data_IF_137283714329
#
_entry.id   IF_137283714329
#
_cell.length_a   1.000
_cell.length_b   1.000
_cell.length_c   1.000
_cell.angle_alpha   90.00
_cell.angle_beta   90.00
_cell.angle_gamma   90.00
#
_symmetry.space_group_name_H-M   'P 1'
#
loop_
_entity.id
_entity.type
_entity.pdbx_description
1 polymer ?
#
# COMPACT_ATOMS: atom_id res chain seq x y z
N UNK A 1 25.61 38.83 0.26
CA UNK A 1 24.30 38.83 -0.41
C UNK A 1 24.62 37.38 -0.79
N UNK A 2 24.74 36.20 0.33
CA UNK A 2 24.60 34.78 -0.70
C UNK A 2 23.39 34.84 -1.25
N UNK A 3 23.53 33.96 -2.24
CA UNK A 3 22.38 33.08 -2.89
C UNK A 3 21.63 32.66 -2.32
N UNK A 4 20.65 32.48 -1.88
CA UNK A 4 19.97 32.02 -1.40
C UNK A 4 18.97 30.49 -1.45
N UNK A 5 19.95 29.78 -2.16
CA UNK A 5 19.47 28.55 -2.19
C UNK A 5 19.60 27.47 -1.04
N UNK A 6 17.92 27.30 -0.59
CA UNK A 6 17.66 26.67 0.28
C UNK A 6 17.88 25.15 -0.05
N UNK A 7 19.18 24.76 0.94
CA UNK A 7 19.93 23.32 0.79
C UNK A 7 19.42 22.22 1.75
N UNK A 8 18.36 22.57 2.14
CA UNK A 8 17.49 21.73 2.95
C UNK A 8 16.83 20.31 1.74
N UNK A 9 17.93 20.04 1.31
CA UNK A 9 17.23 18.37 0.85
C UNK A 9 16.53 17.53 1.68
N UNK A 10 15.24 17.83 2.21
CA UNK A 10 14.30 17.58 2.98
C UNK A 10 14.12 16.73 1.40
N UNK A 11 14.50 15.65 1.04
CA UNK A 11 13.95 14.80 -0.40
C UNK A 11 12.69 14.17 -0.13
N UNK A 12 11.50 15.31 -0.31
CA UNK A 12 10.25 14.77 -0.58
C UNK A 12 9.53 14.08 -1.69
N UNK A 13 10.42 12.79 -0.88
CA UNK A 13 10.14 11.76 -1.90
C UNK A 13 8.56 11.33 -1.34
N UNK A 14 7.44 11.85 -2.36
CA UNK A 14 6.20 11.20 -1.94
C UNK A 14 6.51 9.90 -1.74
N UNK A 15 6.65 9.06 -1.40
CA UNK A 15 6.63 7.87 -0.84
C UNK A 15 5.02 7.33 -0.61
N UNK A 16 4.54 6.83 -1.53
CA UNK A 16 3.29 6.56 -0.93
C UNK A 16 3.06 5.43 0.06
N UNK A 17 1.60 5.37 0.86
CA UNK A 17 1.92 4.67 1.99
C UNK A 17 2.01 2.99 1.72
N UNK A 18 2.50 2.44 2.20
CA UNK A 18 3.13 1.00 2.04
C UNK A 18 2.02 -0.15 2.91
N UNK A 19 1.94 -1.12 2.44
CA UNK A 19 1.44 -2.03 2.88
C UNK A 19 2.11 -3.40 3.20
N UNK A 20 2.58 -3.53 4.62
CA UNK A 20 3.42 -4.52 4.72
C UNK A 20 2.87 -6.08 4.74
N UNK A 21 3.28 -6.84 4.36
CA UNK A 21 3.37 -8.57 5.05
C UNK A 21 4.41 -8.94 5.65
N UNK A 22 3.67 -9.33 7.27
CA UNK A 22 4.39 -10.55 7.92
C UNK A 22 4.23 -11.50 7.47
N UNK A 23 5.16 -12.13 6.70
CA UNK A 23 5.23 -13.88 6.51
C UNK A 23 5.45 -14.61 7.77
N UNK A 24 5.98 -14.32 8.99
CA UNK A 24 6.11 -15.38 9.78
C UNK A 24 5.35 -14.98 10.93
N UNK A 25 4.43 -14.14 11.03
CA UNK A 25 3.21 -13.59 11.93
C UNK A 25 1.72 -14.03 11.29
N UNK A 26 1.65 -13.32 9.85
CA UNK A 26 0.49 -13.65 9.35
C UNK A 26 -0.38 -12.38 9.25
N UNK A 27 0.54 -11.14 10.11
CA UNK A 27 -0.16 -10.18 9.88
C UNK A 27 -0.02 -9.09 8.83
N UNK A 28 -1.17 -8.66 8.32
CA UNK A 28 -1.16 -7.49 7.37
C UNK A 28 -0.92 -6.17 8.32
N UNK A 29 -0.02 -5.36 8.18
CA UNK A 29 0.35 -4.02 8.68
C UNK A 29 0.57 -3.00 7.57
N UNK A 30 -0.12 -1.66 7.90
CA UNK A 30 -0.39 -0.35 7.27
C UNK A 30 1.34 -0.04 7.83
N UNK A 31 2.06 0.90 7.20
CA UNK A 31 2.93 1.66 7.38
C UNK A 31 2.62 3.44 6.86
N UNK A 32 2.58 4.04 7.35
CA UNK A 32 2.24 5.42 7.33
C UNK A 32 3.63 5.98 7.39
N UNK A 33 3.86 7.16 6.76
CA UNK A 33 4.82 7.45 7.40
C UNK A 33 4.12 9.10 7.69
N UNK A 34 4.34 9.92 8.91
CA UNK A 34 3.87 11.15 8.76
C UNK A 34 5.29 12.38 9.35
N UNK A 35 5.61 13.44 8.72
CA UNK A 35 6.70 14.39 9.54
C UNK A 35 5.89 14.84 10.85
N UNK A 36 6.46 14.97 12.10
CA UNK A 36 6.19 15.34 13.41
C UNK A 36 6.68 16.94 13.27
N UNK A 37 6.22 17.50 13.95
CA UNK A 37 6.10 19.14 14.25
C UNK A 37 7.49 19.95 14.36
N UNK A 38 8.70 18.57 14.93
CA UNK A 38 10.02 18.92 15.10
C UNK A 38 10.98 18.22 13.60
N UNK A 39 9.94 17.89 12.62
CA UNK A 39 10.77 17.65 11.27
C UNK A 39 11.25 16.87 10.95
N UNK A 40 10.63 15.54 11.96
CA UNK A 40 11.52 14.17 12.10
C UNK A 40 10.27 13.43 11.46
N UNK A 41 11.00 12.54 10.65
CA UNK A 41 10.23 11.57 9.58
C UNK A 41 9.47 10.44 10.97
N UNK A 42 8.30 10.07 11.46
CA UNK A 42 7.61 9.53 12.66
C UNK A 42 6.88 8.30 11.32
N UNK A 43 7.14 6.91 11.52
CA UNK A 43 6.54 5.90 10.97
C UNK A 43 5.69 5.00 11.88
N UNK A 44 4.00 5.47 11.44
CA UNK A 44 2.46 4.90 11.95
C UNK A 44 2.36 3.27 11.58
N UNK A 45 3.06 2.54 11.97
CA UNK A 45 2.55 0.75 11.82
C UNK A 45 1.20 0.11 11.92
N UNK A 46 0.09 0.22 11.46
CA UNK A 46 -0.99 -0.13 12.38
C UNK A 46 -1.11 -1.82 11.58
N UNK A 47 -1.80 -2.72 12.51
CA UNK A 47 -2.36 -3.84 11.81
C UNK A 47 -4.09 -4.03 11.37
N UNK A 48 -4.02 -4.45 10.23
CA UNK A 48 -5.23 -4.21 9.55
C UNK A 48 -5.52 -5.93 10.07
N UNK A 49 -7.26 -6.14 10.59
CA UNK A 49 -7.81 -6.88 10.82
C UNK A 49 -7.63 -7.94 9.05
N UNK A 50 -8.23 -9.07 9.35
CA UNK A 50 -8.40 -10.06 8.42
C UNK A 50 -9.84 -10.67 8.59
N UNK A 51 -10.74 -10.73 7.37
CA UNK A 51 -10.49 -10.42 5.73
C UNK A 51 -10.52 -8.88 5.42
N UNK A 52 -9.49 -8.48 4.37
CA UNK A 52 -9.67 -7.30 3.99
C UNK A 52 -9.76 -7.30 2.66
N UNK A 53 -10.42 -6.51 1.90
CA UNK A 53 -10.64 -6.55 0.45
C UNK A 53 -9.69 -5.12 -0.60
N UNK A 54 -8.68 -5.26 -1.09
CA UNK A 54 -7.87 -4.76 -2.03
C UNK A 54 -7.96 -4.80 -3.28
N UNK A 55 -8.20 -3.48 -4.18
CA UNK A 55 -8.16 -3.85 -5.40
C UNK A 55 -6.57 -3.00 -5.90
N UNK A 56 -5.89 -4.73 -6.49
CA UNK A 56 -4.88 -4.52 -6.93
C UNK A 56 -4.39 -4.33 -8.09
N UNK A 57 -3.31 -3.81 -8.69
CA UNK A 57 -3.33 -3.31 -10.20
C UNK A 57 -2.34 -4.42 -10.45
N UNK A 58 -3.23 -5.83 -10.89
CA UNK A 58 -2.15 -6.85 -11.62
C UNK A 58 -1.51 -5.94 -13.13
N UNK A 59 -2.38 -5.38 -13.83
CA UNK A 59 -1.98 -4.78 -15.32
C UNK A 59 -0.51 -3.72 -15.11
N UNK A 60 -0.69 -3.68 -14.14
CA UNK A 60 0.67 -2.55 -13.47
C UNK A 60 1.55 -2.98 -12.88
N UNK A 61 1.89 -4.58 -12.53
CA UNK A 61 2.32 -4.66 -11.38
C UNK A 61 3.72 -5.08 -12.03
N UNK A 62 4.61 -5.09 -10.80
CA UNK A 62 6.44 -4.57 -11.45
C UNK A 62 6.73 -5.42 -10.81
N UNK A 63 8.02 -5.98 -11.31
CA UNK A 63 8.44 -7.51 -10.48
C UNK A 63 10.22 -7.42 -11.09
N UNK A 64 10.80 -7.63 -9.74
CA UNK A 64 12.49 -7.64 -10.41
C UNK A 64 13.02 -7.77 -9.10
N UNK A 65 13.84 -6.56 -8.60
CA UNK A 65 15.03 -7.50 -7.14
C UNK A 65 15.21 -6.34 -6.38
N UNK A 66 14.89 -6.89 -4.79
CA UNK A 66 15.17 -6.13 -3.75
C UNK A 66 16.23 -6.07 -3.11
N UNK A 67 17.36 -5.54 -3.14
CA UNK A 67 18.68 -5.22 -1.93
C UNK A 67 18.63 -4.61 -1.08
N UNK A 68 19.08 -4.98 0.24
CA UNK A 68 19.13 -4.57 1.14
C UNK A 68 20.33 -4.10 1.44
N UNK A 69 21.40 -4.61 0.89
CA UNK A 69 22.96 -4.41 1.43
C UNK A 69 23.79 -3.34 1.27
N UNK A 70 23.07 -2.39 0.86
CA UNK A 70 23.77 -0.77 0.74
C UNK A 70 23.31 -0.06 1.84
N UNK A 71 22.79 -0.68 2.94
CA UNK A 71 21.90 0.12 3.82
C UNK A 71 20.51 0.98 3.62
N UNK A 72 20.55 1.07 2.21
CA UNK A 72 18.97 1.80 1.73
C UNK A 72 18.22 0.36 0.73
N UNK A 73 17.18 0.44 0.56
CA UNK A 73 16.67 -0.90 0.15
C UNK A 73 16.68 0.07 -1.50
N UNK A 74 17.68 -1.05 -2.46
CA UNK A 74 17.49 -0.94 -4.07
C UNK A 74 16.40 -1.96 -4.94
N UNK A 75 15.56 -1.09 -5.05
CA UNK A 75 14.66 -1.89 -6.20
C UNK A 75 14.81 -1.83 -7.71
N UNK A 76 15.40 -2.43 -7.60
CA UNK A 76 15.67 -2.88 -9.50
C UNK A 76 13.91 -3.27 -10.03
N UNK A 77 12.97 -2.74 -10.18
CA UNK A 77 11.71 -3.22 -10.57
C UNK A 77 11.65 -3.24 -12.49
N UNK A 78 10.78 -4.23 -12.85
CA UNK A 78 10.85 -3.99 -14.36
C UNK A 78 8.65 -4.16 -14.03
N UNK A 79 8.00 -3.52 -15.32
CA UNK A 79 6.60 -4.19 -15.54
C UNK A 79 6.94 -5.36 -15.59
N UNK A 80 5.43 -6.31 -15.41
CA UNK A 80 4.94 -7.63 -15.88
C UNK A 80 4.78 -7.44 -17.61
N UNK A 81 5.21 -6.38 -18.31
CA UNK A 81 5.28 -6.44 -19.73
C UNK A 81 6.48 -6.19 -20.35
N UNK A 82 7.38 -5.75 -19.57
CA UNK A 82 8.28 -5.91 -19.88
C UNK A 82 9.80 -6.97 -19.31
N UNK A 83 10.81 -7.15 -20.28
CA UNK A 83 11.80 -8.41 -19.84
C UNK A 83 12.24 -8.12 -18.56
N UNK A 84 11.86 -9.18 -17.60
CA UNK A 84 12.15 -9.09 -16.43
C UNK A 84 13.82 -9.04 -16.48
N UNK A 85 14.44 -7.88 -15.11
CA UNK A 85 15.43 -7.01 -15.18
C UNK A 85 16.57 -8.28 -14.87
N UNK A 86 18.07 -7.94 -15.24
CA UNK A 86 18.74 -8.37 -15.03
C UNK A 86 19.34 -8.45 -13.67
N UNK A 87 19.99 -9.74 -12.78
CA UNK A 87 20.25 -9.85 -11.26
C UNK A 87 21.31 -8.82 -11.35
N UNK A 88 21.38 -7.78 -10.77
CA UNK A 88 22.82 -6.58 -10.33
C UNK A 88 23.60 -7.15 -9.21
N UNK A 89 23.09 -8.32 -8.59
CA UNK A 89 24.10 -9.12 -8.11
C UNK A 89 23.70 -9.92 -6.90
N UNK A 90 24.16 -10.95 -6.13
CA UNK A 90 23.77 -12.17 -5.69
C UNK A 90 22.98 -11.77 -4.48
N UNK A 91 23.05 -10.31 -3.37
CA UNK A 91 22.42 -10.27 -2.57
C UNK A 91 20.97 -9.10 -2.69
N UNK A 92 20.88 -9.28 -4.27
CA UNK A 92 19.50 -9.25 -4.83
C UNK A 92 18.94 -9.92 -4.90
N UNK A 93 17.40 -10.11 -3.74
CA UNK A 93 16.58 -11.36 -3.79
C UNK A 93 15.26 -10.71 -4.55
N UNK A 94 14.24 -11.92 -5.21
CA UNK A 94 13.23 -11.65 -6.23
C UNK A 94 12.01 -10.87 -5.18
N UNK A 95 11.53 -9.66 -5.82
CA UNK A 95 10.24 -9.36 -5.20
C UNK A 95 9.22 -8.62 -6.29
N UNK A 96 8.30 -8.72 -5.58
CA UNK A 96 7.73 -8.14 -7.15
C UNK A 96 6.93 -6.52 -5.51
N UNK A 97 6.16 -5.86 -6.59
CA UNK A 97 6.09 -4.16 -6.37
C UNK A 97 4.34 -4.15 -6.93
N UNK A 98 3.52 -4.06 -6.59
CA UNK A 98 2.05 -3.93 -6.60
C UNK A 98 1.34 -2.40 -6.29
N UNK A 99 0.35 -1.54 -6.91
CA UNK A 99 0.14 -0.66 -6.31
C UNK A 99 -1.17 -1.27 -6.11
N UNK A 100 -2.19 -1.15 -5.04
CA UNK A 100 -3.17 -1.48 -4.09
C UNK A 100 -3.91 -0.51 -3.74
N UNK A 101 -5.32 -0.63 -4.12
CA UNK A 101 -6.38 0.65 -3.38
C UNK A 101 -7.21 0.51 -2.64
N UNK A 102 -7.12 0.40 -1.78
CA UNK A 102 -8.48 0.43 -0.33
C UNK A 102 -9.73 1.45 -0.02
N UNK A 103 -10.62 1.32 -0.18
CA UNK A 103 -11.78 1.97 0.23
C UNK A 103 -11.24 2.83 0.98
N UNK A 104 -11.15 2.41 2.68
CA UNK A 104 -10.98 3.41 3.50
C UNK A 104 -9.35 3.76 3.51
N UNK A 105 -8.42 2.99 3.07
CA UNK A 105 -7.35 3.77 3.10
C UNK A 105 -6.43 4.42 2.06
N UNK A 106 -6.95 4.47 0.97
CA UNK A 106 -6.76 5.18 -0.50
C UNK A 106 -5.70 3.94 -1.35
N UNK A 107 -4.99 4.93 -2.35
CA UNK A 107 -4.06 3.86 -2.85
C UNK A 107 -2.55 3.68 -1.94
N UNK A 108 -2.07 2.99 -2.15
CA UNK A 108 -0.73 2.22 -0.91
C UNK A 108 -0.27 1.17 -1.86
N UNK A 109 1.08 0.88 -1.90
CA UNK A 109 2.06 0.26 -2.45
C UNK A 109 2.08 -0.88 -1.76
N UNK A 110 2.34 -2.16 -2.49
CA UNK A 110 2.17 -3.62 -1.51
C UNK A 110 3.72 -4.08 -2.34
N UNK A 111 4.93 -4.33 -1.53
CA UNK A 111 5.94 -4.76 -1.61
C UNK A 111 6.43 -5.91 -1.11
N UNK A 112 7.07 -7.30 -1.78
CA UNK A 112 7.43 -8.46 -1.19
C UNK A 112 8.27 -9.61 -1.59
N UNK A 113 10.00 -9.46 -0.91
CA UNK A 113 10.04 -10.90 -1.59
C UNK A 113 10.12 -11.94 -0.94
N UNK A 114 9.10 -12.79 0.02
CA UNK A 114 9.53 -14.03 0.33
C UNK A 114 8.82 -14.73 -0.37
N UNK A 115 9.64 -15.78 -1.19
CA UNK A 115 8.97 -16.69 -1.65
C UNK A 115 7.80 -17.79 -2.17
N UNK A 116 7.17 -17.55 -0.97
CA UNK A 116 5.63 -18.12 -0.43
C UNK A 116 4.63 -17.29 -0.89
N UNK A 117 4.62 -15.83 -0.78
CA UNK A 117 4.29 -15.03 -1.17
C UNK A 117 4.14 -14.44 -2.50
N UNK A 118 5.42 -14.70 -3.36
CA UNK A 118 5.76 -14.60 -4.69
C UNK A 118 4.74 -16.05 -5.37
N UNK A 119 4.96 -17.44 -5.07
CA UNK A 119 3.97 -18.07 -5.42
C UNK A 119 2.72 -18.20 -5.64
N UNK A 120 2.54 -17.37 -4.18
CA UNK A 120 0.92 -17.10 -3.83
C UNK A 120 0.33 -15.82 -5.50
N UNK A 121 1.20 -15.41 -5.29
CA UNK A 121 0.82 -14.11 -6.58
C UNK A 121 0.76 -14.63 -7.88
N UNK A 122 1.96 -14.84 -8.36
CA UNK A 122 1.90 -16.48 -9.12
C UNK A 122 0.80 -16.99 -9.73
N UNK A 123 -0.04 -17.82 -8.81
CA UNK A 123 -1.50 -18.71 -8.44
C UNK A 123 -2.15 -17.02 -9.10
N UNK A 124 -2.68 -15.59 -8.46
CA UNK A 124 -3.34 -15.28 -8.64
C UNK A 124 -3.39 -14.25 -9.56
N UNK A 125 -2.32 -14.03 -10.11
CA UNK A 125 -2.10 -13.35 -11.48
C UNK A 125 -2.39 -14.20 -12.76
N UNK A 126 -2.24 -15.92 -12.53
CA UNK A 126 -2.77 -16.45 -13.33
C UNK A 126 -4.51 -16.65 -13.37
N UNK A 127 -4.70 -16.50 -12.33
CA UNK A 127 -6.29 -16.22 -12.62
C UNK A 127 -6.56 -14.89 -12.94
N UNK A 128 -6.04 -14.06 -12.91
CA UNK A 128 -6.44 -12.82 -13.41
C UNK A 128 -5.74 -12.88 -14.72
N UNK A 129 -5.08 -13.33 -15.45
CA UNK A 129 -4.69 -13.42 -16.58
C UNK A 129 -5.87 -14.56 -17.60
N UNK A 130 -6.42 -15.13 -16.51
CA UNK A 130 -7.98 -16.64 -17.39
C UNK A 130 -9.08 -15.43 -17.20
N UNK A 131 -9.19 -14.28 -16.47
CA UNK A 131 -10.62 -13.27 -16.27
C UNK A 131 -10.43 -11.94 -16.88
N UNK A 132 -9.19 -11.46 -17.05
CA UNK A 132 -8.66 -10.24 -17.94
C UNK A 132 -9.31 -9.93 -19.00
N UNK A 133 -9.48 -10.79 -20.12
CA UNK A 133 -9.73 -10.79 -21.04
C UNK A 133 -11.63 -10.71 -21.17
N UNK A 134 -12.01 -10.91 -20.24
CA UNK A 134 -13.41 -10.83 -19.70
C UNK A 134 -14.00 -9.86 -18.93
N UNK A 135 -13.12 -8.52 -18.24
CA UNK A 135 -12.80 -7.67 -17.28
C UNK A 135 -12.14 -6.18 -17.98
N UNK A 136 -12.01 -6.04 -19.23
CA UNK A 136 -10.95 -5.34 -19.99
C UNK A 136 -11.20 -3.86 -18.75
N UNK A 137 -9.98 -3.30 -19.10
CA UNK A 137 -10.24 -1.88 -18.10
C UNK A 137 -10.55 -2.07 -16.42
N UNK A 138 -10.53 -3.04 -16.36
CA UNK A 138 -10.77 -3.43 -14.90
C UNK A 138 -10.05 -3.78 -14.02
N UNK A 139 -10.04 -3.33 -12.65
CA UNK A 139 -9.35 -3.89 -11.75
C UNK A 139 -9.50 -4.93 -11.01
N UNK A 140 -8.74 -6.41 -10.16
CA UNK A 140 -9.13 -6.89 -9.45
C UNK A 140 -9.64 -6.74 -8.20
N UNK A 141 -10.71 -6.97 -7.66
CA UNK A 141 -10.81 -6.50 -6.12
C UNK A 141 -10.20 -7.69 -5.14
N UNK A 142 -9.00 -8.10 -4.69
CA UNK A 142 -8.56 -9.24 -4.16
C UNK A 142 -8.65 -9.04 -2.54
N UNK A 143 -9.32 -9.93 -2.28
CA UNK A 143 -9.89 -10.82 -0.38
C UNK A 143 -8.81 -11.44 -0.43
N UNK A 144 -8.26 -10.76 1.08
CA UNK A 144 -6.83 -11.68 1.97
C UNK A 144 -8.52 -12.21 2.85
N UNK A 145 -8.73 -13.81 2.78
CA UNK A 145 -9.44 -14.10 3.70
C UNK A 145 -8.71 -14.63 4.85
N UNK A 146 -7.78 -14.68 5.29
CA UNK A 146 -6.69 -15.54 6.19
C UNK A 146 -5.62 -15.64 5.48
N UNK A 147 -5.13 -16.72 6.07
CA UNK A 147 -2.93 -17.07 5.95
C UNK A 147 -3.40 -18.45 5.94
N UNK A 148 -2.65 -19.43 4.76
CA UNK A 148 -2.28 -20.69 4.97
C UNK A 148 -0.68 -20.70 5.55
N UNK A 149 -0.18 -21.86 6.65
CA UNK A 149 0.88 -21.60 7.01
C UNK A 149 1.69 -23.27 6.50
N UNK A 150 2.58 -22.75 5.78
CA UNK A 150 3.40 -23.29 4.86
C UNK A 150 4.66 -23.42 5.80
N UNK A 151 5.38 -24.68 5.84
CA UNK A 151 6.34 -25.71 6.70
C UNK A 151 7.50 -25.53 5.71
N UNK A 152 8.57 -25.00 5.68
CA UNK A 152 9.67 -24.96 4.69
C UNK A 152 10.84 -25.42 5.56
N UNK A 153 11.24 -26.84 5.60
CA UNK A 153 12.40 -27.54 5.96
C UNK A 153 13.22 -27.28 5.09
N UNK A 154 14.08 -26.00 6.14
CA UNK A 154 15.78 -25.49 5.90
C UNK A 154 16.49 -26.08 6.73
N UNK A 155 18.08 -26.28 5.92
CA UNK A 155 19.32 -27.15 6.47
C UNK A 155 19.48 -26.49 8.09
N UNK A 156 18.68 -25.99 8.17
CA UNK A 156 18.85 -24.55 9.66
C UNK A 156 17.78 -25.21 10.58
N UNK A 157 16.50 -25.86 10.17
CA UNK A 157 15.60 -26.06 10.73
C UNK A 157 14.13 -25.95 10.25
N UNK A 158 13.12 -25.91 11.04
CA UNK A 158 11.56 -25.86 10.07
C UNK A 158 11.10 -24.61 9.88
N UNK A 159 11.43 -23.43 9.10
CA UNK A 159 10.70 -22.38 8.72
C UNK A 159 9.13 -22.43 8.77
N UNK A 160 8.25 -21.47 9.34
CA UNK A 160 6.85 -21.39 9.53
C UNK A 160 7.07 -20.36 8.92
N UNK A 161 6.11 -20.35 7.33
CA UNK A 161 5.65 -19.05 7.01
C UNK A 161 4.57 -19.21 6.76
N UNK A 162 3.68 -17.83 6.86
CA UNK A 162 2.34 -17.48 6.69
C UNK A 162 2.20 -17.01 5.20
N UNK A 163 1.79 -17.60 4.70
CA UNK A 163 1.04 -17.19 3.46
C UNK A 163 -0.53 -15.89 3.33
N UNK A 164 -0.54 -15.50 2.61
CA UNK A 164 -2.19 -15.08 2.52
C UNK A 164 -2.70 -15.86 1.67
N UNK A 165 -3.84 -15.96 1.85
CA UNK A 165 -5.09 -16.64 0.87
C UNK A 165 -5.63 -15.46 0.38
N UNK A 166 -5.33 -15.25 -1.04
CA UNK A 166 -5.89 -14.50 -2.39
C UNK A 166 -6.97 -14.83 -2.71
N UNK A 167 -7.79 -14.33 -2.75
CA UNK A 167 -9.33 -14.51 -3.89
C UNK A 167 -9.39 -13.58 -4.47
N UNK A 168 -9.59 -13.70 -5.75
CA UNK A 168 -10.65 -12.30 -6.63
C UNK A 168 -11.66 -12.65 -6.47
N UNK A 169 -12.47 -11.98 -5.85
CA UNK A 169 -14.04 -11.46 -5.29
C UNK A 169 -14.82 -10.68 -6.07
N UNK A 170 -13.96 -9.62 -6.80
CA UNK A 170 -14.86 -8.65 -7.77
C UNK A 170 -14.37 -7.99 -8.53
N UNK A 171 -14.41 -7.03 -9.56
CA UNK A 171 -13.75 -6.39 -10.64
C UNK A 171 -14.47 -4.95 -10.61
N UNK A 172 -13.50 -3.93 -10.00
CA UNK A 172 -13.83 -2.67 -10.00
C UNK A 172 -13.31 -1.85 -10.94
N UNK A 173 -14.22 -0.96 -11.65
CA UNK A 173 -13.53 0.48 -12.61
C UNK A 173 -12.18 0.97 -12.03
N UNK A 174 -10.81 0.99 -12.57
CA UNK A 174 -9.54 1.36 -12.01
C UNK A 174 -10.06 2.90 -11.77
N UNK A 175 -9.70 2.68 -10.50
CA UNK A 175 -10.04 3.99 -9.69
C UNK A 175 -9.39 4.99 -10.11
N UNK A 176 -9.24 6.16 -10.24
CA UNK A 176 -8.49 7.15 -10.63
C UNK A 176 -7.15 7.38 -9.40
N UNK A 177 -7.59 7.21 -7.99
CA UNK A 177 -6.36 7.17 -7.85
C UNK A 177 -5.41 6.29 -8.02
N UNK A 178 -5.84 5.23 -8.63
CA UNK A 178 -4.17 4.41 -9.29
C UNK A 178 -3.72 4.92 -10.34
N UNK A 179 -4.17 6.02 -11.14
CA UNK A 179 -3.38 6.55 -12.14
C UNK A 179 -2.11 7.68 -11.87
N UNK A 180 -1.80 7.47 -11.00
CA UNK A 180 -0.74 8.54 -10.30
C UNK A 180 -1.59 10.07 -10.02
N UNK A 181 -2.66 10.11 -10.10
CA UNK A 181 -2.80 11.21 -9.32
C UNK A 181 -2.68 11.50 -7.70
N UNK A 182 -1.75 12.38 -7.21
CA UNK A 182 -1.58 12.40 -6.05
C UNK A 182 -3.28 12.18 -5.08
N UNK A 183 -3.35 11.24 -4.49
CA UNK A 183 -4.62 12.16 -3.43
C UNK A 183 -3.84 13.24 -3.10
N UNK A 184 -4.21 14.11 -3.41
CA UNK A 184 -4.37 16.25 -3.12
C UNK A 184 -4.76 15.63 -1.15
N UNK A 185 -3.36 15.90 -0.27
CA UNK A 185 -3.74 15.90 0.70
C UNK A 185 -5.39 15.91 1.03
N UNK A 186 -5.96 15.36 1.51
CA UNK A 186 -7.43 15.57 2.62
C UNK A 186 -6.98 17.06 3.15
N UNK A 187 -7.55 18.17 2.54
CA UNK A 187 -7.58 19.43 3.19
C UNK A 187 -8.44 18.90 4.60
N UNK A 188 -7.96 19.61 5.63
CA UNK A 188 -8.66 19.46 6.31
C UNK A 188 -9.82 19.99 6.75
N UNK A 189 -11.01 19.42 6.43
CA UNK A 189 -12.62 19.76 6.15
C UNK A 189 -12.31 21.37 6.83
N UNK A 190 -12.96 22.48 6.33
CA UNK A 190 -12.91 23.48 6.99
C UNK A 190 -14.02 23.23 8.17
N UNK A 191 -13.38 23.24 9.41
CA UNK A 191 -13.92 23.19 10.20
C UNK A 191 -15.90 24.46 9.84
N UNK A 192 -16.52 23.84 10.33
CA UNK A 192 -17.61 24.61 9.96
C UNK A 192 -17.95 25.46 10.99
N UNK A 193 -17.27 27.06 10.33
CA UNK A 193 -17.70 28.27 11.31
C UNK A 193 -18.97 28.40 11.88
N UNK A 194 -19.28 27.78 12.96
CA UNK A 194 -20.49 28.16 14.03
C UNK A 194 -20.60 29.02 13.61
N UNK A 195 -22.10 29.58 12.87
CA UNK A 195 -22.88 30.71 12.90
C UNK A 195 -23.30 31.41 14.10
N UNK A 196 -22.65 32.53 14.42
CA UNK A 196 -23.33 33.13 15.71
C UNK A 196 -24.62 33.20 15.52
N UNK A 197 -25.22 32.60 17.50
CA UNK A 197 -26.57 32.60 17.18
C UNK A 197 -27.14 34.07 17.28
N UNK A 198 -27.90 33.99 16.33
CA UNK A 198 -28.68 35.62 16.13
C UNK A 198 -29.72 35.81 17.20
N UNK A 199 -29.99 37.36 17.82
CA UNK A 199 -30.47 37.95 18.57
C UNK A 199 -31.77 37.27 19.11
N UNK A 200 -31.80 36.99 20.59
CA UNK A 200 -33.18 37.18 20.52
C UNK A 200 -34.23 37.91 21.49
N UNK A 201 -34.92 38.33 20.42
CA UNK A 201 -36.03 39.58 20.97
C UNK A 201 -37.27 38.75 21.42
N UNK A 202 -37.52 39.66 22.70
CA UNK A 202 -38.59 38.66 23.79
C UNK A 202 -39.74 38.83 23.42
N UNK A 203 -40.72 37.44 24.03
CA UNK A 203 -41.76 37.53 24.29
C UNK A 203 -41.93 36.88 25.90
N UNK A 204 -42.77 37.72 26.60
CA UNK A 204 -43.42 38.35 27.40
C UNK A 204 -44.15 36.97 28.35
N UNK A 205 -44.03 37.48 29.21
CA UNK A 205 -45.53 36.52 30.22
C UNK A 205 -45.34 35.28 31.59
N UNK A 206 -44.47 35.71 32.34
CA UNK A 206 -45.58 35.21 33.73
C UNK A 206 -45.40 34.17 34.77
N UNK A 207 -45.75 34.87 36.00
CA UNK A 207 -45.55 34.10 37.06
C UNK A 207 -44.38 33.35 38.28
N UNK A 208 -43.66 33.92 39.03
CA UNK A 208 -44.51 34.17 40.62
C UNK A 208 -43.25 35.33 40.77
#
# INVERSE_FOLDING_TARGET
MPLGFNLEAGSSGDILPIIKWDAKAGDLLRQDRFQASDGTWQKDEQELSLPIQMAMDLGAIEVGWLSFASGAPDFQMAKITEPFPEQPSQDHKQAFRVRVATKDLGLREFSHSAKTVLRALDGLFRQYEAEAPAHMGKVPVVTISGTETIKINSPQGELRFKVPEWSITEWIDRPKVMDGGAAAPSEPAPAAVSQPPAAAEPTGANLF
#
